data_IF_437858514304
#
_entry.id   IF_437858514304
#
_cell.length_a   1.000
_cell.length_b   1.000
_cell.length_c   1.000
_cell.angle_alpha   90.00
_cell.angle_beta   90.00
_cell.angle_gamma   90.00
#
_symmetry.space_group_name_H-M   'P 1'
#
loop_
_entity.id
_entity.type
_entity.pdbx_description
1 polymer ?
#
# COMPACT_ATOMS: atom_id res chain seq x y z
N UNK A 1 5.69 -9.33 6.60
CA UNK A 1 5.78 -9.22 5.25
C UNK A 1 7.78 -8.91 5.05
N UNK A 2 8.32 -8.02 5.44
CA UNK A 2 9.28 -7.32 5.65
C UNK A 2 10.83 -7.95 6.55
N UNK A 3 10.32 -8.63 7.28
CA UNK A 3 11.12 -9.68 8.19
C UNK A 3 11.18 -10.96 7.39
N UNK A 4 10.30 -11.54 6.32
CA UNK A 4 10.41 -12.84 5.80
C UNK A 4 11.30 -11.96 4.28
N UNK A 5 11.59 -10.90 3.91
CA UNK A 5 12.20 -10.44 3.01
C UNK A 5 11.64 -10.17 1.76
N UNK A 6 10.13 -9.85 1.75
CA UNK A 6 9.03 -9.97 1.08
C UNK A 6 8.72 -8.28 0.52
N UNK A 7 8.22 -8.24 -0.20
CA UNK A 7 7.44 -6.39 -0.25
C UNK A 7 6.02 -6.57 -1.15
N UNK A 8 4.97 -6.32 -0.44
CA UNK A 8 3.74 -5.88 -0.88
C UNK A 8 2.88 -5.45 -2.12
N UNK A 9 3.65 -4.13 -2.48
CA UNK A 9 3.84 -3.87 -3.81
C UNK A 9 2.38 -3.32 -4.21
N UNK A 10 0.90 -3.13 -3.39
CA UNK A 10 -0.44 -2.70 -3.43
C UNK A 10 -0.64 -2.68 -2.07
N UNK A 11 0.42 -2.07 -0.88
CA UNK A 11 -0.34 -1.38 0.30
C UNK A 11 -1.24 -0.49 0.26
N UNK A 12 -2.41 -0.91 0.55
CA UNK A 12 -3.26 0.76 0.84
C UNK A 12 -4.66 0.00 1.99
N UNK A 13 -5.55 0.95 2.15
CA UNK A 13 -6.46 1.26 3.29
C UNK A 13 -7.36 -0.26 2.96
N UNK A 14 -7.56 -0.23 1.61
CA UNK A 14 -8.51 -1.68 1.15
C UNK A 14 -8.29 -3.01 0.53
N UNK A 15 -6.66 -3.07 1.64
CA UNK A 15 -6.15 -4.62 1.50
C UNK A 15 -5.80 -4.19 2.83
N UNK A 16 -6.31 -3.66 3.66
CA UNK A 16 -6.44 -3.93 5.25
C UNK A 16 -7.85 -4.01 5.53
N UNK A 17 -7.46 -5.62 5.89
CA UNK A 17 -8.88 -6.41 6.50
C UNK A 17 -9.07 -6.38 7.77
N UNK A 18 -10.71 -6.58 8.88
CA UNK A 18 -10.48 -6.12 9.91
C UNK A 18 -11.85 -7.61 10.15
N UNK A 19 -10.73 -7.88 11.24
CA UNK A 19 -11.58 -9.63 11.37
C UNK A 19 -11.92 -9.09 13.18
N UNK A 20 -13.36 -9.08 13.13
CA UNK A 20 -14.70 -8.63 14.60
C UNK A 20 -14.23 -10.28 15.39
N UNK A 21 -13.48 -10.07 16.13
CA UNK A 21 -13.59 -11.61 17.41
C UNK A 21 -14.83 -10.94 18.39
N UNK A 22 -16.03 -11.61 18.66
CA UNK A 22 -16.78 -11.57 19.10
C UNK A 22 -16.52 -12.01 20.46
N UNK A 23 -16.42 -11.83 21.54
CA UNK A 23 -16.50 -12.16 22.96
C UNK A 23 -17.89 -11.87 23.92
N UNK A 24 -17.61 -12.81 25.50
CA UNK A 24 -19.26 -12.61 25.82
C UNK A 24 -19.14 -11.45 26.23
N UNK A 25 -17.87 -10.56 26.71
CA UNK A 25 -17.71 -9.21 27.45
C UNK A 25 -17.38 -8.65 26.76
N UNK A 26 -16.48 -8.45 25.49
CA UNK A 26 -15.97 -7.08 24.39
C UNK A 26 -15.80 -7.77 22.81
N UNK A 27 -15.82 -6.66 21.96
CA UNK A 27 -15.22 -7.49 20.52
C UNK A 27 -13.82 -6.98 20.93
N UNK A 28 -12.68 -7.84 19.86
CA UNK A 28 -11.35 -7.26 19.97
C UNK A 28 -11.77 -7.16 18.29
N UNK A 29 -11.03 -5.66 17.55
CA UNK A 29 -10.53 -5.75 16.27
C UNK A 29 -9.19 -6.49 16.02
N UNK A 30 -9.12 -7.30 15.09
CA UNK A 30 -7.83 -7.71 14.73
C UNK A 30 -7.88 -6.65 13.10
N UNK A 31 -6.84 -6.43 12.99
CA UNK A 31 -6.09 -5.97 11.65
C UNK A 31 -4.98 -6.72 10.95
N UNK A 32 -5.41 -6.69 9.33
CA UNK A 32 -4.92 -8.16 8.76
C UNK A 32 -4.16 -7.74 7.57
N UNK A 33 -2.97 -7.69 7.29
CA UNK A 33 -2.90 -6.91 5.99
C UNK A 33 -3.37 -8.84 4.78
N UNK A 34 -4.03 -7.42 3.57
CA UNK A 34 -4.76 -9.43 2.18
C UNK A 34 -4.21 -8.65 1.24
N UNK A 35 -4.48 -9.29 0.53
CA UNK A 35 -4.36 -9.32 -0.84
C UNK A 35 -2.93 -8.95 -1.39
N UNK A 36 -2.17 -10.58 -1.29
CA UNK A 36 -0.64 -10.48 -1.81
C UNK A 36 -0.26 -11.34 -3.16
N UNK A 37 -1.36 -11.05 -3.85
CA UNK A 37 -1.22 -11.59 -5.18
C UNK A 37 0.14 -11.00 -6.28
N UNK A 38 0.62 -9.82 -5.69
CA UNK A 38 1.62 -9.09 -6.30
C UNK A 38 2.68 -9.04 -5.55
N UNK A 39 2.88 -9.65 -4.31
CA UNK A 39 3.79 -9.60 -3.16
C UNK A 39 5.10 -10.21 -3.65
N UNK A 40 6.31 -10.14 -3.78
CA UNK A 40 7.38 -10.11 -4.64
C UNK A 40 8.95 -10.46 -3.34
N UNK A 41 9.81 -11.09 -3.47
CA UNK A 41 11.07 -11.24 -2.91
C UNK A 41 11.35 -9.67 -2.91
N UNK A 42 12.15 -9.05 -1.85
CA UNK A 42 12.53 -7.72 -1.96
C UNK A 42 13.94 -7.73 -2.75
N UNK A 43 14.28 -8.82 -3.34
CA UNK A 43 15.87 -8.76 -3.80
C UNK A 43 15.13 -9.30 -5.58
N UNK A 44 14.37 -9.77 -5.86
CA UNK A 44 13.58 -10.00 -7.38
C UNK A 44 14.11 -9.42 -8.38
N UNK A 45 15.44 -9.19 -9.27
CA UNK A 45 16.33 -8.12 -10.18
C UNK A 45 15.09 -8.69 -11.24
N UNK A 46 14.44 -9.47 -11.20
CA UNK A 46 13.58 -10.31 -12.80
C UNK A 46 11.98 -9.15 -12.33
N UNK A 47 11.83 -8.57 -11.81
CA UNK A 47 10.50 -7.88 -12.02
C UNK A 47 10.19 -7.34 -12.86
N UNK A 48 9.03 -7.48 -13.26
CA UNK A 48 8.78 -6.39 -14.65
C UNK A 48 8.75 -4.99 -13.91
N UNK A 49 8.94 -4.09 -14.85
CA UNK A 49 9.04 -2.91 -14.71
C UNK A 49 7.63 -2.31 -14.77
N UNK A 50 6.41 -3.36 -14.21
CA UNK A 50 5.03 -3.08 -14.61
C UNK A 50 4.73 -2.40 -13.34
N UNK A 51 3.85 -1.16 -13.48
CA UNK A 51 3.64 -0.18 -12.26
C UNK A 51 2.32 -0.80 -11.84
N UNK A 52 1.90 -1.61 -10.72
CA UNK A 52 0.97 -1.97 -10.17
C UNK A 52 0.67 -0.83 -9.00
N UNK A 53 -0.68 -1.09 -8.60
CA UNK A 53 -1.68 -0.91 -7.39
C UNK A 53 -2.20 0.73 -7.59
N UNK A 54 -2.61 1.49 -6.35
CA UNK A 54 -3.91 2.61 -6.33
C UNK A 54 -2.48 3.83 -6.07
N UNK A 55 -2.73 4.80 -7.19
CA UNK A 55 -1.75 5.69 -7.65
C UNK A 55 -1.22 6.25 -6.29
N UNK A 56 -2.05 6.52 -5.58
CA UNK A 56 -2.37 7.97 -4.07
C UNK A 56 -1.00 7.18 -3.35
N UNK A 57 -1.01 6.04 -3.39
CA UNK A 57 0.06 4.92 -2.04
C UNK A 57 0.79 4.44 -3.17
N UNK A 58 1.31 4.78 -4.39
CA UNK A 58 2.46 4.80 -5.16
C UNK A 58 3.34 4.95 -4.69
N UNK A 59 4.52 4.61 -3.99
CA UNK A 59 6.03 5.56 -3.99
C UNK A 59 6.10 6.37 -5.11
N UNK A 60 7.16 7.91 -4.91
CA UNK A 60 6.77 8.76 -6.09
C UNK A 60 7.78 8.00 -7.43
N UNK A 61 9.16 7.71 -6.73
CA UNK A 61 10.05 6.56 -7.02
C UNK A 61 9.50 5.40 -8.34
N UNK A 62 8.78 5.22 -7.56
CA UNK A 62 8.34 3.71 -8.62
C UNK A 62 7.84 4.60 -10.13
N UNK A 63 7.33 5.50 -9.85
CA UNK A 63 7.21 6.31 -11.67
C UNK A 63 7.88 6.53 -11.92
N UNK A 64 9.38 6.68 -12.03
CA UNK A 64 10.55 7.83 -11.91
C UNK A 64 11.47 5.75 -12.60
N UNK A 65 10.62 4.93 -12.62
CA UNK A 65 10.96 3.97 -13.02
C UNK A 65 12.34 2.79 -12.13
N UNK A 66 12.16 3.04 -10.52
CA UNK A 66 12.86 2.76 -9.57
C UNK A 66 12.03 1.24 -8.85
N UNK A 67 12.77 0.52 -9.55
CA UNK A 67 11.82 -1.12 -8.77
C UNK A 67 11.23 -0.65 -7.31
N UNK A 68 9.77 -1.57 -7.31
CA UNK A 68 9.36 -1.69 -5.72
C UNK A 68 10.51 -2.26 -4.43
N UNK A 69 10.41 -1.74 -3.31
CA UNK A 69 11.46 -2.08 -2.30
C UNK A 69 10.50 -1.71 -1.28
N UNK A 70 11.10 -2.12 0.09
CA UNK A 70 10.63 -2.26 1.74
C UNK A 70 10.61 -0.69 1.18
N UNK A 71 11.51 0.30 1.29
CA UNK A 71 10.80 1.90 1.15
C UNK A 71 9.18 1.85 0.63
N UNK A 72 9.25 1.47 0.13
CA UNK A 72 8.11 1.67 -1.40
C UNK A 72 6.48 1.43 -0.43
N UNK A 73 6.58 0.23 0.17
CA UNK A 73 5.91 -0.24 0.81
C UNK A 73 5.43 0.31 2.66
N UNK A 74 6.55 1.27 2.63
CA UNK A 74 6.81 2.54 3.88
C UNK A 74 6.28 3.26 3.85
N UNK A 75 6.61 3.90 1.96
CA UNK A 75 5.35 5.25 1.70
C UNK A 75 4.24 4.68 1.62
N UNK A 76 3.37 3.76 1.27
CA UNK A 76 2.27 3.55 1.02
C UNK A 76 1.82 3.41 2.79
N UNK A 77 2.33 3.02 3.52
CA UNK A 77 2.16 3.38 5.30
C UNK A 77 1.72 4.11 5.76
N UNK A 78 2.53 5.52 5.01
CA UNK A 78 2.98 7.09 5.36
C UNK A 78 0.77 7.30 4.68
N UNK A 79 1.04 6.74 3.41
CA UNK A 79 -0.58 7.46 3.06
C UNK A 79 -1.75 6.72 3.26
N UNK A 80 -1.49 5.50 4.10
CA UNK A 80 -2.78 5.44 5.69
C UNK A 80 -2.71 5.91 5.96
N UNK A 81 -1.73 6.31 6.80
CA UNK A 81 -1.12 7.14 8.08
C UNK A 81 -2.09 8.39 7.96
N UNK A 82 -2.07 9.48 6.71
CA UNK A 82 -2.18 10.29 6.36
C UNK A 82 -3.28 9.99 6.15
N UNK A 83 -4.35 9.14 5.48
CA UNK A 83 -5.98 8.85 5.22
C UNK A 83 -6.42 8.60 6.79
N UNK A 84 -5.95 8.29 7.63
CA UNK A 84 -6.62 7.91 8.93
C UNK A 84 -6.51 9.24 9.66
N UNK A 85 -5.46 9.94 9.99
CA UNK A 85 -5.76 11.37 10.08
C UNK A 85 -6.54 12.52 9.56
N UNK A 86 -6.29 12.16 8.59
CA UNK A 86 -7.63 13.56 7.53
C UNK A 86 -8.74 12.88 7.37
N UNK A 87 -9.21 11.17 7.38
CA UNK A 87 -10.62 10.86 7.24
C UNK A 87 -10.99 11.34 5.77
N UNK A 88 -9.91 11.02 4.88
CA UNK A 88 -9.79 11.20 3.58
C UNK A 88 -8.72 10.49 2.79
N UNK A 89 -9.47 10.10 1.71
CA UNK A 89 -8.34 9.67 0.70
C UNK A 89 -7.34 10.22 -0.23
N UNK A 90 -5.91 9.67 -0.05
CA UNK A 90 -5.12 11.11 -0.36
C UNK A 90 -5.37 11.08 -1.58
N UNK A 91 -4.75 12.66 -2.26
CA UNK A 91 -5.16 13.08 -3.32
C UNK A 91 -6.56 13.58 -3.77
N UNK A 92 -7.57 13.09 -2.83
CA UNK A 92 -9.23 13.35 -3.14
C UNK A 92 -9.68 14.31 -3.69
N UNK A 93 -9.18 14.95 -3.78
CA UNK A 93 -9.53 16.53 -5.10
C UNK A 93 -9.36 16.34 -6.53
N UNK A 94 -8.19 15.36 -6.57
CA UNK A 94 -7.50 15.32 -7.80
C UNK A 94 -7.82 14.03 -8.74
N UNK A 95 -8.06 13.69 -9.42
CA UNK A 95 -7.80 12.13 -10.74
C UNK A 95 -7.20 11.66 -10.35
N UNK A 96 -7.56 10.23 -9.28
CA UNK A 96 -6.48 9.16 -9.52
C UNK A 96 -5.82 8.56 -10.92
N UNK A 97 -5.63 9.63 -11.69
CA UNK A 97 -5.26 9.10 -12.93
C UNK A 97 -3.58 9.38 -13.90
N UNK A 98 -3.20 9.35 -14.50
CA UNK A 98 -1.86 9.72 -15.35
C UNK A 98 -1.49 11.34 -15.45
N UNK A 99 -2.35 11.70 -14.79
CA UNK A 99 -2.23 13.64 -14.55
C UNK A 99 -1.93 13.71 -13.07
N UNK A 100 -2.65 12.68 -12.25
CA UNK A 100 -1.87 12.94 -10.62
C UNK A 100 -0.14 12.55 -10.44
N UNK A 101 0.15 11.87 -11.74
CA UNK A 101 1.51 11.05 -11.74
C UNK A 101 2.22 12.00 -12.04
N UNK A 102 2.34 12.76 -12.74
CA UNK A 102 3.08 14.17 -13.19
C UNK A 102 2.83 15.46 -11.92
N UNK A 103 2.12 15.53 -11.20
CA UNK A 103 1.94 15.80 -9.89
C UNK A 103 2.93 15.92 -8.97
N UNK A 104 3.08 14.57 -8.91
CA UNK A 104 3.75 13.57 -7.67
C UNK A 104 5.04 13.35 -7.63
#
# INVERSE_FOLDING_TARGET
IHEKDFIHRDFHSGNILVEIIEYELCNIDQYLIGDLGLSQPANNTLSSNEIYGVIPYIAPEIFKGVAFSKSSDIYSMGMIMWELTTGCKPFVNVGHDINLIYEI
#
